data_IF_725675890565
#
_entry.id   IF_725675890565
#
_cell.length_a   1.000
_cell.length_b   1.000
_cell.length_c   1.000
_cell.angle_alpha   90.00
_cell.angle_beta   90.00
_cell.angle_gamma   90.00
#
_symmetry.space_group_name_H-M   'P 1'
#
loop_
_entity.id
_entity.type
_entity.pdbx_description
1 polymer ?
#
# COMPACT_ATOMS: atom_id res chain seq x y z
N UNK A 1 -3.12 -14.96 -12.06
CA UNK A 1 -2.75 -14.90 -10.95
C UNK A 1 -1.63 -14.19 -10.15
N UNK A 2 -1.75 -12.99 -9.68
CA UNK A 2 -1.10 -11.89 -9.28
C UNK A 2 0.93 -11.56 -9.41
N UNK A 3 0.96 -12.68 -10.12
CA UNK A 3 2.38 -12.54 -10.52
C UNK A 3 3.64 -12.32 -8.94
N UNK A 4 2.87 -12.76 -8.09
CA UNK A 4 3.48 -12.65 -6.51
C UNK A 4 4.18 -13.80 -6.60
N UNK A 5 5.55 -13.65 -6.37
CA UNK A 5 6.50 -14.87 -5.88
C UNK A 5 7.09 -15.36 -4.27
N UNK A 6 6.00 -16.45 -4.57
CA UNK A 6 6.57 -17.20 -3.09
C UNK A 6 7.37 -18.62 -3.32
N UNK A 7 8.52 -18.37 -2.78
CA UNK A 7 9.41 -18.95 -2.25
C UNK A 7 9.65 -20.02 -0.84
N UNK A 8 8.98 -21.13 -1.53
CA UNK A 8 8.39 -22.25 -0.05
C UNK A 8 9.67 -22.98 0.09
N UNK A 9 10.28 -23.78 1.40
CA UNK A 9 11.07 -24.82 1.99
C UNK A 9 10.99 -26.05 1.76
N UNK A 10 11.08 -26.98 1.52
CA UNK A 10 11.12 -28.41 1.49
C UNK A 10 9.94 -29.05 2.91
N UNK A 11 9.02 -29.14 2.92
CA UNK A 11 7.95 -29.19 3.67
C UNK A 11 6.45 -28.81 3.85
N UNK A 12 6.59 -27.45 2.75
CA UNK A 12 5.20 -26.88 3.07
C UNK A 12 4.57 -27.25 1.54
N UNK A 13 3.16 -27.43 1.79
CA UNK A 13 2.32 -27.29 1.05
C UNK A 13 1.87 -26.35 -0.18
N UNK A 14 1.64 -26.76 -1.40
CA UNK A 14 1.42 -25.64 -1.86
C UNK A 14 -0.14 -25.08 -1.30
N UNK A 15 -1.13 -25.84 -0.95
CA UNK A 15 -2.22 -25.49 -0.52
C UNK A 15 -2.11 -24.83 0.98
N UNK A 16 -1.08 -25.48 1.97
CA UNK A 16 -1.03 -24.16 3.28
C UNK A 16 -0.18 -23.33 2.95
N UNK A 17 0.97 -23.42 1.78
CA UNK A 17 1.09 -21.67 1.19
C UNK A 17 0.01 -20.66 0.55
N UNK A 18 -0.77 -21.33 0.10
CA UNK A 18 -1.86 -20.48 -0.18
C UNK A 18 -2.98 -19.80 0.76
N UNK A 19 -2.72 -20.62 1.87
CA UNK A 19 -3.57 -20.18 2.79
C UNK A 19 -2.88 -19.23 3.74
N UNK A 20 -1.50 -18.89 3.86
CA UNK A 20 -0.76 -18.06 4.29
C UNK A 20 -0.16 -16.74 3.07
N UNK A 21 -0.66 -16.88 1.78
CA UNK A 21 -0.43 -15.88 0.83
C UNK A 21 -2.01 -15.23 1.30
N UNK A 22 -2.89 -16.17 1.51
CA UNK A 22 -4.40 -15.21 1.46
C UNK A 22 -4.32 -14.29 3.09
N UNK A 23 -4.01 -14.75 4.12
CA UNK A 23 -3.88 -14.18 5.34
C UNK A 23 -3.12 -13.11 5.33
N UNK A 24 -2.07 -13.19 4.53
CA UNK A 24 -1.02 -12.06 4.10
C UNK A 24 -2.22 -10.69 3.87
N UNK A 25 -2.75 -11.34 2.61
CA UNK A 25 -3.63 -9.65 2.04
C UNK A 25 -4.16 -9.44 2.69
N UNK A 26 -5.04 -10.34 3.63
CA UNK A 26 -6.03 -9.52 4.41
C UNK A 26 -5.63 -8.75 5.95
N UNK A 27 -4.41 -9.04 6.43
CA UNK A 27 -3.54 -8.16 7.58
C UNK A 27 -3.58 -6.53 6.24
N UNK A 28 -2.69 -6.84 5.86
CA UNK A 28 -2.50 -5.25 4.74
C UNK A 28 -2.95 -5.47 3.73
N UNK A 29 -4.22 -5.11 3.64
CA UNK A 29 -4.87 -4.74 2.24
C UNK A 29 -4.30 -3.74 1.14
N UNK A 30 -3.63 -3.02 2.13
CA UNK A 30 -3.29 -1.36 1.49
C UNK A 30 -2.35 -1.46 1.07
N UNK A 31 -1.09 -2.47 1.57
CA UNK A 31 0.38 -2.44 0.87
C UNK A 31 0.44 -3.69 0.11
N UNK A 32 1.18 -3.85 -1.17
CA UNK A 32 1.30 -4.04 -2.43
C UNK A 32 2.38 -5.02 -2.09
N UNK A 33 2.05 -6.48 -1.92
CA UNK A 33 2.80 -7.81 -1.59
C UNK A 33 3.64 -8.22 -2.63
N UNK A 34 5.03 -8.14 -3.23
CA UNK A 34 5.82 -8.40 -4.74
C UNK A 34 6.26 -9.69 -3.89
N UNK A 35 6.70 -10.39 -2.72
CA UNK A 35 7.06 -12.07 -2.11
C UNK A 35 6.73 -11.87 -1.28
N UNK A 36 6.66 -13.24 -0.78
CA UNK A 36 6.98 -14.18 0.36
C UNK A 36 7.75 -15.15 0.45
N UNK A 37 8.36 -15.56 1.22
CA UNK A 37 9.23 -16.68 1.42
C UNK A 37 8.76 -17.45 3.24
N UNK A 38 8.60 -18.42 2.57
CA UNK A 38 7.89 -19.59 3.53
C UNK A 38 9.06 -20.30 4.23
N UNK A 39 9.51 -20.49 5.48
CA UNK A 39 10.87 -21.25 6.40
C UNK A 39 10.13 -22.14 7.44
N UNK A 40 10.37 -23.17 7.30
CA UNK A 40 10.45 -24.12 8.66
C UNK A 40 11.63 -23.70 9.78
N UNK A 41 10.60 -23.94 11.24
CA UNK A 41 11.91 -23.56 11.97
C UNK A 41 11.00 -24.49 13.08
N UNK A 42 11.61 -25.91 13.33
CA UNK A 42 10.84 -26.94 13.79
C UNK A 42 9.64 -27.29 13.52
N UNK A 43 8.57 -26.91 14.33
CA UNK A 43 7.39 -27.01 14.25
C UNK A 43 6.43 -25.77 14.01
N UNK A 44 7.25 -25.07 13.32
CA UNK A 44 6.98 -23.35 13.32
C UNK A 44 7.48 -23.22 12.13
N UNK A 45 6.10 -22.47 11.57
CA UNK A 45 6.25 -22.01 10.10
C UNK A 45 6.43 -20.50 10.07
N UNK A 46 7.66 -19.88 9.49
CA UNK A 46 8.40 -18.58 9.76
C UNK A 46 7.49 -17.83 8.11
N UNK A 47 7.03 -16.84 8.13
CA UNK A 47 6.43 -16.37 6.82
C UNK A 47 7.52 -14.99 7.09
N UNK A 48 8.32 -14.73 5.70
CA UNK A 48 8.74 -13.20 5.96
C UNK A 48 8.01 -12.78 4.71
N UNK A 49 6.96 -11.52 4.87
CA UNK A 49 6.50 -10.79 3.24
C UNK A 49 7.38 -9.79 2.88
N UNK A 50 7.66 -9.60 1.32
CA UNK A 50 8.22 -8.56 1.19
C UNK A 50 7.37 -7.63 0.43
N UNK A 51 7.05 -6.55 0.89
CA UNK A 51 6.12 -5.13 0.58
C UNK A 51 6.77 -4.36 -0.43
N UNK A 52 5.86 -4.13 -1.27
CA UNK A 52 6.77 -2.33 -2.36
C UNK A 52 6.93 -1.34 -1.35
N UNK A 53 7.91 -0.88 -1.15
CA UNK A 53 8.70 0.49 -0.97
C UNK A 53 7.88 1.93 -1.47
N UNK A 54 7.72 1.81 -2.37
CA UNK A 54 7.33 2.95 -2.77
C UNK A 54 6.16 3.90 -2.16
N UNK A 55 6.31 4.95 -1.31
CA UNK A 55 5.41 5.50 -1.06
C UNK A 55 5.33 7.01 -1.73
N UNK A 56 3.79 7.14 -2.25
CA UNK A 56 3.23 7.87 -3.15
C UNK A 56 3.04 8.87 -2.71
N UNK A 57 4.00 9.68 -1.94
CA UNK A 57 3.55 11.07 -1.70
C UNK A 57 3.26 11.70 -2.26
N UNK A 58 1.82 12.11 -2.51
CA UNK A 58 1.06 13.40 -3.18
C UNK A 58 1.69 14.94 -3.00
N UNK A 59 2.45 15.66 -3.15
CA UNK A 59 2.54 17.20 -2.63
C UNK A 59 1.09 17.70 -2.59
N UNK A 60 1.10 17.88 -1.15
CA UNK A 60 -0.63 18.73 -0.16
C UNK A 60 -0.42 20.23 -0.60
N UNK A 61 0.45 20.83 -1.50
CA UNK A 61 1.33 22.33 -1.44
C UNK A 61 -0.20 23.01 -2.03
N UNK A 62 -0.95 23.56 -0.95
CA UNK A 62 -2.15 24.18 -1.65
C UNK A 62 -3.59 24.04 -0.71
N UNK A 63 -3.66 22.53 -0.49
CA UNK A 63 -5.34 22.03 0.26
C UNK A 63 -4.99 21.99 1.97
N UNK A 64 -3.81 21.60 2.55
CA UNK A 64 -3.15 21.65 3.56
C UNK A 64 -2.67 23.15 3.91
N UNK A 65 -2.57 24.47 3.40
CA UNK A 65 -2.30 25.83 3.71
C UNK A 65 -4.04 26.37 3.63
N UNK A 66 -3.63 27.28 4.88
CA UNK A 66 -4.60 28.83 4.47
C UNK A 66 -4.84 29.72 3.27
N UNK A 67 -5.55 29.73 3.21
CA UNK A 67 -6.15 30.75 1.94
C UNK A 67 -4.48 32.23 1.98
N UNK A 68 -4.41 32.72 3.23
CA UNK A 68 -2.96 33.30 3.12
C UNK A 68 -1.74 33.06 2.52
N UNK A 69 -1.87 31.84 2.80
CA UNK A 69 -0.27 31.24 2.49
C UNK A 69 -0.52 30.79 0.84
N UNK A 70 -1.44 31.34 0.03
CA UNK A 70 -1.35 30.74 -1.19
C UNK A 70 -0.26 31.86 -1.88
N UNK A 71 0.25 30.73 -3.14
CA UNK A 71 0.80 31.72 -4.26
C UNK A 71 -0.25 32.65 -5.30
N UNK A 72 0.05 33.82 -5.97
CA UNK A 72 -1.20 34.53 -6.86
C UNK A 72 -1.80 33.73 -7.58
N UNK A 73 -1.25 32.74 -8.18
CA UNK A 73 -1.93 31.72 -9.07
C UNK A 73 -2.95 31.06 -8.48
N UNK A 74 -2.99 30.48 -7.15
CA UNK A 74 -3.66 30.28 -6.58
C UNK A 74 -4.97 30.74 -6.01
N UNK A 75 -4.56 32.41 -5.49
CA UNK A 75 -5.14 33.31 -5.29
C UNK A 75 -6.66 33.58 -6.18
N UNK A 76 -5.87 34.02 -7.56
CA UNK A 76 -6.53 34.18 -8.46
C UNK A 76 -7.79 33.51 -9.03
N UNK A 77 -7.28 31.86 -8.72
CA UNK A 77 -8.24 30.93 -8.92
C UNK A 77 -9.91 30.60 -7.61
N UNK A 78 -8.94 31.15 -6.43
CA UNK A 78 -10.10 30.96 -5.53
C UNK A 78 -11.04 32.36 -5.24
N UNK A 79 -10.25 33.27 -6.15
CA UNK A 79 -11.65 34.50 -6.84
C UNK A 79 -12.29 34.12 -7.87
N UNK A 80 -12.31 33.34 -8.72
CA UNK A 80 -12.79 32.75 -9.72
C UNK A 80 -14.09 31.81 -9.47
N UNK A 81 -13.64 31.31 -8.02
CA UNK A 81 -14.80 30.39 -8.00
C UNK A 81 -16.72 30.47 -7.83
N UNK A 82 -17.20 30.27 -8.39
CA UNK A 82 -18.53 30.38 -8.05
C UNK A 82 -18.89 29.72 -6.98
N UNK A 83 -19.56 29.95 -6.22
CA UNK A 83 -20.27 29.46 -5.12
C UNK A 83 -21.72 29.03 -5.69
N UNK A 84 -21.63 27.86 -6.39
CA UNK A 84 -23.15 26.72 -6.58
C UNK A 84 -23.93 26.68 -5.79
N UNK A 85 -24.00 27.88 -4.38
CA UNK A 85 -25.53 26.99 -3.70
C UNK A 85 -27.03 27.05 -4.05
N UNK A 86 -27.15 25.85 -4.25
CA UNK A 86 -28.47 25.05 -4.37
C UNK A 86 -29.57 25.03 -2.74
#
# INVERSE_FOLDING_TARGET
>A
MDGIKVNCADGISKEEAAIYLKDQLQVKPHETLLSMDLSLNGDNVVVKPHYDTIVRVRRITGYLSTLPRFNDAKKAEVADRVCHLH
#
